data_IF_555691168553
#
_entry.id   IF_555691168553
#
_cell.length_a   1.000
_cell.length_b   1.000
_cell.length_c   1.000
_cell.angle_alpha   90.00
_cell.angle_beta   90.00
_cell.angle_gamma   90.00
#
_symmetry.space_group_name_H-M   'P 1'
#
loop_
_entity.id
_entity.type
_entity.pdbx_description
1 polymer ?
#
# COMPACT_ATOMS: atom_id res chain seq x y z
N UNK A 1 24.18 -38.38 49.68
CA UNK A 1 23.63 -37.20 49.78
C UNK A 1 23.06 -36.90 48.11
N UNK A 2 22.03 -37.05 47.94
CA UNK A 2 21.27 -37.45 46.86
C UNK A 2 20.63 -35.68 46.40
N UNK A 3 21.28 -34.74 45.66
CA UNK A 3 20.73 -33.96 44.74
C UNK A 3 19.70 -34.20 43.84
N UNK A 4 19.07 -32.99 43.07
CA UNK A 4 17.25 -33.61 43.28
C UNK A 4 17.23 -32.81 41.59
N UNK A 5 17.23 -34.05 40.65
CA UNK A 5 15.80 -33.75 39.79
C UNK A 5 15.82 -32.13 39.04
N UNK A 6 16.19 -32.50 37.53
CA UNK A 6 15.22 -31.98 36.53
C UNK A 6 14.20 -31.16 36.67
N UNK A 7 14.01 -29.89 36.24
CA UNK A 7 12.79 -29.70 35.09
C UNK A 7 13.06 -28.04 34.83
N UNK A 8 12.22 -27.55 33.92
CA UNK A 8 12.51 -25.88 33.08
C UNK A 8 13.25 -25.59 32.27
N UNK A 9 13.08 -26.30 31.02
CA UNK A 9 12.85 -25.97 29.84
C UNK A 9 13.20 -24.43 29.11
N UNK A 10 13.87 -24.04 28.23
CA UNK A 10 13.29 -23.47 27.15
C UNK A 10 13.61 -22.00 27.46
N UNK A 11 14.84 -21.49 27.26
CA UNK A 11 14.91 -19.76 26.99
C UNK A 11 14.18 -19.56 25.86
N UNK A 12 13.21 -19.62 25.37
CA UNK A 12 12.76 -19.34 24.10
C UNK A 12 12.49 -17.79 23.76
N UNK A 13 13.42 -16.66 23.26
CA UNK A 13 13.42 -15.66 23.00
C UNK A 13 12.06 -15.39 22.26
N UNK A 14 10.99 -14.77 22.80
CA UNK A 14 10.30 -14.30 21.88
C UNK A 14 10.77 -13.65 20.96
N UNK A 15 10.79 -14.63 19.00
CA UNK A 15 10.72 -13.42 17.94
C UNK A 15 9.59 -12.58 18.32
N UNK A 16 9.84 -11.45 18.16
CA UNK A 16 9.18 -9.83 18.00
C UNK A 16 7.92 -10.35 16.73
N UNK A 17 7.34 -10.74 16.85
CA UNK A 17 6.31 -10.92 15.97
C UNK A 17 5.53 -9.62 15.77
N UNK A 18 6.09 -8.67 15.59
CA UNK A 18 5.38 -7.00 15.68
C UNK A 18 5.13 -6.47 14.58
N UNK A 19 4.05 -7.12 13.61
CA UNK A 19 3.57 -6.57 12.93
C UNK A 19 2.26 -7.71 12.16
N UNK A 20 1.66 -7.77 12.70
CA UNK A 20 0.29 -8.38 12.76
C UNK A 20 -1.05 -7.35 12.83
N UNK A 21 -0.16 -5.88 11.59
CA UNK A 21 -0.87 -4.93 11.90
C UNK A 21 -1.82 -5.08 11.15
N UNK A 22 -3.15 -6.05 10.92
CA UNK A 22 -4.14 -5.91 10.23
C UNK A 22 -4.69 -4.42 9.77
N UNK A 23 -3.06 -3.81 8.92
CA UNK A 23 -3.60 -1.80 8.63
C UNK A 23 -4.50 -1.94 7.79
N UNK A 24 -5.31 -0.83 8.17
CA UNK A 24 -6.23 -0.22 6.97
C UNK A 24 -5.01 0.29 6.03
N UNK A 25 -5.23 -0.56 4.66
CA UNK A 25 -4.04 0.07 3.79
C UNK A 25 -4.07 1.91 3.70
N UNK A 26 -3.16 2.38 3.75
CA UNK A 26 -2.86 3.79 3.50
C UNK A 26 -3.49 3.95 2.47
N UNK A 27 -3.75 5.26 2.01
CA UNK A 27 -4.41 5.94 0.61
C UNK A 27 -3.20 5.58 -0.46
N UNK A 28 -2.11 5.76 0.09
CA UNK A 28 -0.84 5.49 -0.95
C UNK A 28 -0.99 3.93 -1.29
N UNK A 29 -1.31 3.12 -0.25
CA UNK A 29 -0.69 1.88 -0.64
C UNK A 29 -2.54 1.48 -1.32
N UNK A 30 -3.48 2.11 -1.25
CA UNK A 30 -4.96 1.40 -2.19
C UNK A 30 -4.88 2.32 -3.44
N UNK A 31 -3.66 3.54 -3.53
CA UNK A 31 -3.66 3.85 -5.07
C UNK A 31 -2.71 2.82 -5.50
N UNK A 32 -1.47 2.58 -5.07
CA UNK A 32 -0.50 1.95 -5.57
C UNK A 32 -1.07 0.18 -6.11
N UNK A 33 -1.88 0.32 -5.15
CA UNK A 33 -2.59 -1.57 -5.45
C UNK A 33 -3.93 -1.63 -6.91
N UNK A 34 -4.86 -0.39 -7.38
CA UNK A 34 -5.29 0.23 -8.13
C UNK A 34 -4.51 0.52 -9.52
N UNK A 35 -3.53 0.84 -9.52
CA UNK A 35 -2.60 1.74 -10.01
C UNK A 35 -2.23 0.66 -11.08
N UNK A 36 -1.24 -0.77 -10.04
CA UNK A 36 -0.64 -2.28 -10.53
C UNK A 36 -1.67 -2.78 -11.00
N UNK A 37 -3.05 -2.86 -10.52
CA UNK A 37 -4.09 -3.28 -11.05
C UNK A 37 -4.60 -2.78 -12.41
N UNK A 38 -4.19 -1.62 -12.69
CA UNK A 38 -4.49 -1.16 -14.10
C UNK A 38 -3.52 -1.58 -15.32
N UNK A 39 -2.19 -1.13 -14.74
CA UNK A 39 -0.93 -1.34 -15.32
C UNK A 39 -0.70 -3.10 -16.16
N UNK A 40 -1.78 -3.80 -14.77
CA UNK A 40 -1.49 -5.41 -15.58
C UNK A 40 -2.83 -5.50 -16.33
N UNK A 41 -3.52 -4.81 -16.37
CA UNK A 41 -5.11 -4.98 -17.42
C UNK A 41 -4.81 -4.21 -18.65
N UNK A 42 -3.93 -3.22 -18.69
CA UNK A 42 -3.71 -2.71 -19.62
C UNK A 42 -2.32 -2.96 -20.34
N UNK A 43 -1.38 -3.52 -19.89
CA UNK A 43 -0.05 -4.24 -19.87
C UNK A 43 0.75 -2.66 -20.45
N UNK A 44 0.25 -1.75 -19.39
CA UNK A 44 0.97 -0.48 -20.14
C UNK A 44 1.12 0.61 -18.46
N UNK A 45 2.37 1.13 -18.09
CA UNK A 45 2.94 1.84 -17.43
C UNK A 45 1.87 3.24 -16.94
N UNK A 46 1.43 3.64 -18.17
CA UNK A 46 0.72 4.54 -18.62
C UNK A 46 -0.75 3.89 -18.68
N UNK A 47 -1.10 4.43 -17.28
CA UNK A 47 -2.62 3.78 -17.02
C UNK A 47 -3.89 4.79 -17.52
N UNK A 48 -4.49 4.57 -18.72
CA UNK A 48 -5.91 5.53 -18.84
C UNK A 48 -6.74 5.40 -17.78
N UNK A 49 -7.04 6.55 -17.62
CA UNK A 49 -8.27 6.74 -16.46
C UNK A 49 -9.62 6.39 -17.32
N UNK A 50 -10.37 5.85 -17.39
CA UNK A 50 -11.63 5.56 -18.26
C UNK A 50 -12.90 6.45 -17.28
N UNK A 51 -12.68 6.93 -16.10
CA UNK A 51 -13.45 7.39 -15.19
C UNK A 51 -12.91 9.19 -14.59
N UNK A 52 -13.93 9.58 -13.88
CA UNK A 52 -13.40 11.03 -13.65
C UNK A 52 -12.51 10.63 -11.65
N UNK A 53 -12.01 11.24 -11.50
CA UNK A 53 -10.96 11.48 -10.33
C UNK A 53 -12.33 11.31 -8.97
N UNK A 54 -13.22 11.45 -9.15
CA UNK A 54 -14.45 11.93 -8.11
C UNK A 54 -14.94 10.04 -8.17
N UNK A 55 -14.84 9.46 -8.87
CA UNK A 55 -14.74 8.07 -9.48
C UNK A 55 -13.74 7.28 -9.25
N UNK A 56 -12.70 7.63 -9.47
CA UNK A 56 -11.28 6.93 -8.77
C UNK A 56 -11.42 7.27 -7.41
N UNK A 57 -11.66 8.06 -6.63
CA UNK A 57 -11.57 8.48 -5.36
C UNK A 57 -13.05 7.33 -4.93
N UNK A 58 -13.93 7.33 -4.91
CA UNK A 58 -14.83 6.56 -4.64
C UNK A 58 -14.56 4.63 -4.70
N UNK A 59 -13.96 4.16 -6.06
CA UNK A 59 -13.17 3.07 -6.29
C UNK A 59 -12.18 2.46 -5.49
N UNK A 60 -11.65 4.07 -4.70
CA UNK A 60 -10.07 3.57 -3.90
C UNK A 60 -10.93 3.43 -2.63
N UNK A 61 -12.30 3.97 -2.65
CA UNK A 61 -12.96 3.96 -1.02
C UNK A 61 -11.84 5.42 0.00
N UNK A 62 -11.53 6.40 -0.81
CA UNK A 62 -10.98 7.42 -0.14
C UNK A 62 -11.80 8.91 -0.28
N UNK A 63 -11.83 9.51 0.52
CA UNK A 63 -12.63 11.20 0.26
C UNK A 63 -11.61 11.89 -0.71
N UNK A 64 -12.03 12.36 -1.77
CA UNK A 64 -11.66 12.96 -3.08
C UNK A 64 -10.35 14.57 -2.40
N UNK A 65 -10.68 14.72 -1.69
CA UNK A 65 -9.42 15.65 -0.85
C UNK A 65 -8.37 14.98 -0.41
N UNK A 66 -8.26 13.65 0.15
CA UNK A 66 -7.28 13.06 0.48
C UNK A 66 -6.31 12.39 -0.62
N UNK A 67 -7.20 11.74 -1.85
CA UNK A 67 -6.91 11.53 -2.71
C UNK A 67 -6.20 11.94 -3.60
N UNK A 68 -6.43 13.40 -3.60
CA UNK A 68 -5.96 14.36 -4.71
C UNK A 68 -4.85 14.98 -4.48
N UNK A 69 -4.34 15.08 -2.16
CA UNK A 69 -3.60 15.75 -2.12
C UNK A 69 -2.27 14.30 -2.11
N UNK A 70 -3.01 12.85 -1.51
CA UNK A 70 -1.74 12.44 -1.76
C UNK A 70 -1.07 11.85 -3.35
N UNK A 71 -2.15 12.04 -4.46
CA UNK A 71 -1.55 12.06 -5.83
C UNK A 71 -0.79 13.37 -6.05
N UNK A 72 -1.15 14.40 -5.49
CA UNK A 72 -0.02 15.83 -5.51
C UNK A 72 1.61 15.29 -4.60
N UNK A 73 1.20 14.67 -3.64
CA UNK A 73 2.25 14.08 -2.92
C UNK A 73 3.43 13.46 -3.80
N UNK A 74 2.39 12.27 -4.38
CA UNK A 74 3.42 10.80 -5.11
C UNK A 74 4.05 11.63 -6.12
N UNK A 75 3.22 12.52 -6.43
CA UNK A 75 3.73 13.02 -7.83
C UNK A 75 5.21 14.20 -7.45
N UNK A 76 4.89 14.67 -6.49
CA UNK A 76 6.07 15.32 -5.45
C UNK A 76 7.37 14.44 -5.46
N UNK A 77 6.79 12.98 -5.16
CA UNK A 77 7.96 11.99 -4.42
C UNK A 77 8.42 11.36 -5.73
N UNK A 78 7.97 11.77 -7.07
CA UNK A 78 8.58 11.31 -7.82
C UNK A 78 7.96 9.68 -8.44
N UNK A 79 7.00 9.42 -7.66
CA UNK A 79 6.67 8.29 -7.99
C UNK A 79 5.66 8.17 -9.25
N UNK A 80 4.52 8.76 -9.24
CA UNK A 80 3.67 9.40 -9.87
C UNK A 80 3.76 10.58 -10.60
N UNK A 81 3.02 10.04 -12.60
CA UNK A 81 2.80 11.27 -12.60
C UNK A 81 0.86 11.35 -13.29
N UNK A 82 0.11 11.96 -12.92
CA UNK A 82 -1.16 12.25 -13.52
C UNK A 82 -1.61 13.54 -13.63
N UNK A 83 -2.77 12.91 -14.73
CA UNK A 83 -2.79 13.90 -15.81
C UNK A 83 -4.62 14.03 -15.42
N UNK A 84 -5.55 14.41 -16.20
CA UNK A 84 -7.46 14.67 -16.10
C UNK A 84 -7.10 13.37 -16.39
N UNK A 85 -6.62 12.77 -17.22
CA UNK A 85 -7.42 10.99 -18.80
C UNK A 85 -6.56 10.34 -18.11
N UNK A 86 -4.97 10.30 -17.39
CA UNK A 86 -4.15 9.38 -17.21
C UNK A 86 -3.36 9.03 -15.81
N UNK A 87 -2.85 8.41 -15.69
CA UNK A 87 -1.85 8.07 -14.47
C UNK A 87 -0.65 7.44 -14.84
N UNK A 88 0.29 7.50 -14.87
CA UNK A 88 2.01 7.13 -15.19
C UNK A 88 2.50 6.35 -13.95
N UNK A 89 2.72 5.53 -13.89
CA UNK A 89 3.65 5.08 -12.81
C UNK A 89 5.43 5.36 -13.16
N UNK A 90 6.10 6.27 -12.51
CA UNK A 90 7.46 6.76 -13.20
C UNK A 90 8.21 5.70 -11.80
N UNK A 91 8.05 4.61 -11.11
CA UNK A 91 9.01 4.58 -10.97
C UNK A 91 10.00 3.49 -11.48
N UNK A 92 11.24 3.65 -10.96
CA UNK A 92 12.23 2.91 -11.17
C UNK A 92 12.82 2.44 -10.09
#
# INVERSE_FOLDING_TARGET
MQEKLLTASISHLPLQTGKSFRSRKTIREKIIDYLEHESRRQHSRQILLPCTKKELAEQIGVQRTSLSRELARMRADGLIEYNARSITLLGS
#
